data_IF_831978913634
#
_entry.id   IF_831978913634
#
_cell.length_a   1.000
_cell.length_b   1.000
_cell.length_c   1.000
_cell.angle_alpha   90.00
_cell.angle_beta   90.00
_cell.angle_gamma   90.00
#
_symmetry.space_group_name_H-M   'P 1'
#
loop_
_entity.id
_entity.type
_entity.pdbx_description
1 polymer ?
#
# COMPACT_ATOMS: atom_id res chain seq x y z
N UNK A 1 29.72 -6.60 -2.17
CA UNK A 1 28.69 -5.68 -2.79
C UNK A 1 27.73 -4.85 -1.27
N UNK A 2 27.37 -3.67 -1.11
CA UNK A 2 27.33 -3.36 0.07
C UNK A 2 25.49 -3.13 0.30
N UNK A 3 25.26 -2.72 2.27
CA UNK A 3 23.84 -3.07 1.93
C UNK A 3 22.98 -1.90 2.03
N UNK A 4 22.77 -1.08 0.94
CA UNK A 4 22.39 -0.08 0.14
C UNK A 4 22.22 -0.73 -0.83
N UNK A 5 23.16 -2.01 -1.91
CA UNK A 5 22.23 -2.28 -3.18
C UNK A 5 21.59 -3.55 -2.69
N UNK A 6 21.76 -3.98 -1.88
CA UNK A 6 21.69 -5.50 -1.77
C UNK A 6 19.75 -5.01 -1.50
N UNK A 7 19.00 -3.82 -0.38
CA UNK A 7 18.50 -2.99 -0.40
C UNK A 7 17.80 -3.14 -1.31
N UNK A 8 18.20 -2.34 -2.73
CA UNK A 8 17.56 -1.98 -3.85
C UNK A 8 17.43 -3.17 -4.42
N UNK A 9 18.70 -3.90 -4.73
CA UNK A 9 18.29 -5.44 -5.52
C UNK A 9 17.02 -6.53 -4.71
N UNK A 10 16.46 -6.64 -3.37
CA UNK A 10 16.15 -7.15 -3.19
C UNK A 10 14.54 -6.34 -3.25
N UNK A 11 14.24 -4.66 -3.04
CA UNK A 11 13.00 -4.30 -3.11
C UNK A 11 12.85 -4.29 -4.45
N UNK A 12 13.55 -4.14 -5.47
CA UNK A 12 13.30 -4.21 -6.94
C UNK A 12 12.66 -5.60 -7.38
N UNK A 13 13.03 -6.67 -6.64
CA UNK A 13 12.46 -8.18 -6.95
C UNK A 13 11.03 -8.28 -6.11
N UNK A 14 11.37 -7.79 -5.07
CA UNK A 14 9.96 -7.82 -4.34
C UNK A 14 8.87 -7.18 -4.66
N UNK A 15 8.95 -6.09 -5.61
CA UNK A 15 7.99 -4.84 -5.80
C UNK A 15 7.66 -5.60 -7.30
N UNK A 16 8.53 -6.22 -8.12
CA UNK A 16 7.58 -7.22 -9.22
C UNK A 16 7.05 -8.20 -8.80
N UNK A 17 7.73 -8.94 -8.02
CA UNK A 17 6.71 -10.35 -7.93
C UNK A 17 5.37 -9.74 -6.72
N UNK A 18 5.46 -8.49 -6.10
CA UNK A 18 4.28 -8.53 -5.74
C UNK A 18 3.04 -7.94 -6.92
N UNK A 19 3.76 -7.08 -7.66
CA UNK A 19 3.18 -6.45 -8.41
C UNK A 19 2.26 -7.67 -9.55
N UNK A 20 3.49 -8.85 -9.98
CA UNK A 20 2.28 -9.99 -11.03
C UNK A 20 1.71 -10.43 -9.88
N UNK A 21 1.43 -10.79 -8.43
CA UNK A 21 0.81 -11.47 -7.51
C UNK A 21 -0.95 -10.24 -7.65
N UNK A 22 -0.68 -9.10 -7.45
CA UNK A 22 -1.77 -8.15 -7.27
C UNK A 22 -2.90 -8.13 -8.56
N UNK A 23 -1.70 -8.26 -9.97
CA UNK A 23 -2.19 -8.56 -11.26
C UNK A 23 -3.45 -9.85 -11.03
N UNK A 24 -3.35 -10.53 -10.38
CA UNK A 24 -4.25 -11.62 -10.57
C UNK A 24 -5.50 -10.94 -10.10
N UNK A 25 -5.92 -9.97 -8.74
CA UNK A 25 -6.68 -9.39 -8.77
C UNK A 25 -7.56 -8.39 -9.57
N UNK A 26 -7.41 -8.03 -10.88
CA UNK A 26 -6.77 -7.07 -11.19
C UNK A 26 -6.94 -5.42 -10.33
N UNK A 27 -5.53 -5.74 -9.25
CA UNK A 27 -4.81 -4.64 -8.62
C UNK A 27 -3.53 -4.03 -9.24
N UNK A 28 -3.65 -2.75 -9.06
CA UNK A 28 -2.07 -2.23 -9.09
C UNK A 28 -1.53 -2.16 -7.66
N UNK A 29 -0.22 -2.45 -7.13
CA UNK A 29 0.06 -2.21 -6.20
C UNK A 29 0.08 -0.90 -4.92
N UNK A 30 -0.24 0.02 -5.97
CA UNK A 30 -0.88 0.98 -5.04
C UNK A 30 -2.44 0.99 -5.03
N UNK A 31 -3.13 0.53 -5.64
CA UNK A 31 -4.43 0.21 -5.15
C UNK A 31 -4.44 -1.21 -4.38
N UNK A 32 -3.68 -1.68 -3.95
CA UNK A 32 -3.40 -2.11 -3.24
C UNK A 32 -2.99 -1.88 -1.90
N UNK A 33 -1.85 -1.17 -1.78
CA UNK A 33 -1.63 -0.20 -0.85
C UNK A 33 -3.16 0.40 -0.46
N UNK A 34 -3.33 1.27 -1.19
CA UNK A 34 -4.88 2.27 -0.71
C UNK A 34 -5.91 1.35 -0.14
N UNK A 35 -6.38 0.52 -0.40
CA UNK A 35 -7.55 -0.45 0.10
C UNK A 35 -6.65 -1.01 1.36
N UNK A 36 -5.67 -1.34 1.46
CA UNK A 36 -4.65 -1.64 3.30
C UNK A 36 -4.90 -0.47 4.23
N UNK A 37 -4.27 0.89 3.26
CA UNK A 37 -4.56 1.48 4.13
C UNK A 37 -6.07 2.34 4.88
N UNK A 38 -6.58 2.20 4.06
CA UNK A 38 -8.44 2.20 4.58
C UNK A 38 -9.16 1.82 5.55
N UNK A 39 -8.49 0.31 5.17
CA UNK A 39 -9.28 -0.68 6.28
C UNK A 39 -8.60 -0.26 7.52
N UNK A 40 -6.94 0.04 7.55
CA UNK A 40 -6.42 0.45 8.96
C UNK A 40 -6.67 2.06 9.45
N UNK A 41 -7.34 2.65 8.56
CA UNK A 41 -8.18 3.89 8.94
C UNK A 41 -9.13 4.42 8.29
N UNK A 42 -10.39 3.92 8.56
CA UNK A 42 -11.35 4.10 7.66
C UNK A 42 -12.07 5.59 7.99
N UNK A 43 -12.62 6.47 6.69
CA UNK A 43 -12.93 8.15 7.24
C UNK A 43 -11.87 8.99 6.94
N UNK A 44 -10.21 8.42 6.60
CA UNK A 44 -9.70 9.86 6.20
C UNK A 44 -9.93 10.41 5.03
N UNK A 45 -9.70 11.56 5.11
CA UNK A 45 -9.50 12.71 4.28
C UNK A 45 -8.60 11.90 2.71
N UNK A 46 -9.33 12.43 1.83
CA UNK A 46 -8.52 12.43 0.57
C UNK A 46 -7.00 13.10 0.34
N UNK A 47 -7.00 14.19 1.54
CA UNK A 47 -5.89 14.83 1.36
C UNK A 47 -4.74 14.41 2.47
N UNK A 48 -5.08 13.95 3.77
CA UNK A 48 -4.59 12.73 4.37
C UNK A 48 -4.14 11.75 3.82
N UNK A 49 -4.75 10.82 2.82
CA UNK A 49 -4.49 10.19 2.47
C UNK A 49 -3.08 10.29 0.90
N UNK A 50 -3.44 11.35 0.15
CA UNK A 50 -2.75 11.63 -0.62
C UNK A 50 -1.19 12.37 -0.21
N UNK A 51 -1.05 12.75 1.12
CA UNK A 51 0.17 13.03 1.71
C UNK A 51 0.71 11.83 2.07
N UNK A 52 0.09 10.93 3.07
CA UNK A 52 0.38 9.82 3.22
C UNK A 52 1.05 8.88 2.11
N UNK A 53 0.73 8.71 0.99
CA UNK A 53 1.62 8.29 0.03
C UNK A 53 2.15 8.56 -1.05
N UNK A 54 2.43 10.40 -0.13
CA UNK A 54 3.01 11.00 -1.05
C UNK A 54 2.56 11.41 -2.58
N UNK A 55 1.55 11.20 -3.05
CA UNK A 55 0.58 11.54 -4.03
C UNK A 55 0.47 12.92 -3.74
N UNK A 56 0.26 14.23 -5.21
CA UNK A 56 -0.26 15.27 -5.32
C UNK A 56 -1.32 15.41 -5.61
N UNK A 57 -2.32 16.06 -4.50
CA UNK A 57 -3.70 16.12 -5.52
C UNK A 57 -4.48 15.76 -6.55
N UNK A 58 -3.79 16.19 -8.03
CA UNK A 58 -3.81 16.08 -9.09
C UNK A 58 -4.03 14.84 -9.91
N UNK A 59 -3.17 13.93 -8.87
CA UNK A 59 -3.05 12.99 -9.17
C UNK A 59 -3.94 11.21 -8.21
N UNK A 60 -3.94 12.03 -7.17
CA UNK A 60 -4.75 11.60 -6.26
C UNK A 60 -5.96 11.62 -6.10
N UNK A 61 -6.86 12.51 -6.97
CA UNK A 61 -8.39 12.33 -6.93
C UNK A 61 -8.23 11.18 -8.35
N UNK A 62 -8.08 11.98 -9.42
CA UNK A 62 -8.45 10.52 -10.42
C UNK A 62 -7.69 9.21 -10.44
N UNK A 63 -7.05 8.89 -9.27
CA UNK A 63 -6.68 7.54 -8.74
C UNK A 63 -7.94 6.79 -7.97
N UNK A 64 -8.17 8.01 -7.14
CA UNK A 64 -9.63 7.03 -6.22
C UNK A 64 -10.50 7.51 -7.55
N UNK A 65 -11.04 8.20 -7.97
CA UNK A 65 -12.30 8.12 -8.93
C UNK A 65 -12.29 7.00 -9.50
N UNK A 66 -10.91 6.09 -10.29
CA UNK A 66 -10.91 4.50 -10.92
C UNK A 66 -11.42 3.26 -9.92
N UNK A 67 -10.70 4.01 -8.57
CA UNK A 67 -11.60 2.79 -7.49
C UNK A 67 -12.91 2.87 -7.19
N UNK A 68 -13.66 4.21 -7.10
CA UNK A 68 -14.56 4.55 -7.04
C UNK A 68 -15.46 3.89 -8.06
N UNK A 69 -15.38 4.07 -9.01
CA UNK A 69 -15.87 3.67 -10.33
C UNK A 69 -15.93 2.11 -10.36
N UNK A 70 -14.80 1.37 -9.97
CA UNK A 70 -14.80 0.15 -9.78
C UNK A 70 -15.78 -0.70 -8.50
N UNK A 71 -16.31 0.45 -7.64
CA UNK A 71 -17.01 -0.07 -6.51
C UNK A 71 -16.10 -0.31 -5.60
N UNK A 72 -15.11 -0.18 -5.04
CA UNK A 72 -14.19 -0.41 -4.42
C UNK A 72 -14.17 0.35 -3.08
N UNK A 73 -14.01 1.79 -3.51
CA UNK A 73 -13.85 2.92 -2.41
C UNK A 73 -15.22 3.74 -2.78
N UNK A 74 -15.37 4.33 -1.42
CA UNK A 74 -16.76 5.35 -1.58
C UNK A 74 -16.46 6.27 -0.92
N UNK A 75 -16.96 7.64 -1.16
CA UNK A 75 -16.89 8.81 -0.69
C UNK A 75 -17.60 9.08 0.44
N UNK A 76 -17.98 9.85 1.62
CA UNK A 76 -18.83 10.38 2.34
C UNK A 76 -18.45 11.38 3.05
N UNK A 77 -19.28 12.40 3.13
CA UNK A 77 -19.49 13.73 3.43
C UNK A 77 -18.58 13.26 4.46
N UNK A 78 -17.67 14.08 5.10
CA UNK A 78 -17.00 13.38 6.21
C UNK A 78 -18.32 14.68 7.73
N UNK A 79 -18.24 14.14 8.30
CA UNK A 79 -19.32 14.06 9.74
C UNK A 79 -18.85 15.51 10.53
N UNK A 80 -17.20 15.38 10.46
CA UNK A 80 -16.85 16.57 11.31
C UNK A 80 -17.07 18.13 10.87
N UNK A 81 -16.19 17.65 9.23
CA UNK A 81 -16.02 19.04 8.11
C UNK A 81 -17.03 18.40 6.74
N UNK A 82 -17.98 18.90 6.92
CA UNK A 82 -19.41 18.66 5.83
C UNK A 82 -18.64 19.61 4.11
N UNK A 83 -17.62 19.83 4.30
CA UNK A 83 -16.43 20.49 3.23
C UNK A 83 -15.52 19.15 2.82
N UNK A 84 -15.57 18.44 3.36
CA UNK A 84 -14.02 17.66 3.41
C UNK A 84 -15.23 15.97 2.88
N UNK A 85 -14.29 15.39 1.95
CA UNK A 85 -15.10 14.12 1.82
C UNK A 85 -13.96 13.11 2.54
N UNK A 86 -14.37 12.55 2.76
CA UNK A 86 -13.85 10.67 3.56
C UNK A 86 -14.03 9.39 2.63
N UNK A 87 -13.19 8.80 3.14
CA UNK A 87 -12.67 7.64 2.04
C UNK A 87 -13.27 6.11 2.67
N UNK A 88 -13.72 5.51 2.64
CA UNK A 88 -14.49 4.05 3.18
C UNK A 88 -13.99 3.21 1.68
N UNK A 89 -14.05 2.11 2.65
CA UNK A 89 -14.34 1.04 1.37
C UNK A 89 -15.42 0.37 1.69
N UNK A 90 -16.24 -0.07 0.36
CA UNK A 90 -17.61 -0.39 0.14
C UNK A 90 -17.18 -1.76 0.48
N UNK A 91 -18.44 -2.66 0.43
CA UNK A 91 -18.10 -4.19 0.88
C UNK A 91 -17.70 -5.15 -0.05
N UNK A 92 -17.55 -4.40 -0.95
CA UNK A 92 -16.89 -5.16 -2.36
C UNK A 92 -15.15 -5.06 -2.14
N UNK A 93 -14.95 -3.86 -1.95
CA UNK A 93 -13.53 -3.48 -1.66
C UNK A 93 -12.87 -4.24 -0.42
N UNK A 94 -13.65 -4.27 0.76
CA UNK A 94 -13.27 -4.66 1.81
C UNK A 94 -13.27 -6.84 1.46
N UNK A 95 -14.08 -7.55 0.63
CA UNK A 95 -13.75 -8.83 -0.12
C UNK A 95 -12.54 -8.71 -1.10
N UNK A 96 -12.54 -7.84 -1.68
CA UNK A 96 -11.06 -8.11 -2.49
C UNK A 96 -9.79 -7.55 -1.56
N UNK A 97 -9.67 -7.21 -0.31
CA UNK A 97 -8.86 -7.35 1.29
C UNK A 97 -8.54 -8.01 1.30
N UNK A 98 -9.88 -9.33 1.64
CA UNK A 98 -9.48 -10.58 1.81
C UNK A 98 -8.60 -11.61 1.23
N UNK A 99 -9.09 -11.27 -0.39
CA UNK A 99 -8.35 -12.00 -1.19
C UNK A 99 -7.18 -11.86 -1.26
N UNK A 100 -6.88 -10.38 -1.33
CA UNK A 100 -5.46 -9.71 -1.09
C UNK A 100 -4.56 -10.74 -0.24
N UNK A 101 -5.40 -10.63 0.84
CA UNK A 101 -4.39 -10.49 2.34
C UNK A 101 -3.34 -12.59 1.95
N UNK A 102 -3.99 -13.53 1.68
CA UNK A 102 -3.37 -14.43 1.73
C UNK A 102 -2.20 -14.54 0.04
N UNK A 103 -2.01 -13.47 -1.02
CA UNK A 103 -1.13 -13.33 -1.60
C UNK A 103 -0.04 -12.68 -0.73
N UNK A 104 -0.57 -11.55 -0.22
CA UNK A 104 0.24 -10.75 0.65
C UNK A 104 1.30 -11.29 1.84
N UNK A 105 0.67 -12.50 2.41
CA UNK A 105 1.27 -13.91 3.22
C UNK A 105 1.93 -14.51 2.12
N UNK A 106 1.55 -15.10 1.18
CA UNK A 106 2.49 -15.63 0.00
C UNK A 106 3.71 -15.37 -0.42
N UNK A 107 3.68 -13.67 -0.50
CA UNK A 107 4.85 -13.03 -1.03
C UNK A 107 5.74 -12.53 0.07
N UNK A 108 5.92 -12.47 1.22
CA UNK A 108 6.04 -12.36 2.59
C UNK A 108 7.25 -13.48 2.82
N UNK A 109 6.10 -14.84 2.68
CA UNK A 109 6.89 -16.32 2.68
C UNK A 109 7.95 -16.69 2.13
N UNK A 110 7.40 -16.04 0.70
CA UNK A 110 9.01 -16.77 -0.06
C UNK A 110 9.54 -15.88 -0.28
N UNK A 111 9.34 -14.63 -0.38
CA UNK A 111 10.35 -13.85 -0.02
C UNK A 111 11.88 -13.44 1.02
N UNK A 112 11.27 -14.91 2.26
CA UNK A 112 11.83 -14.80 3.46
C UNK A 112 12.22 -16.13 3.86
N UNK A 113 11.63 -17.07 2.64
CA UNK A 113 11.88 -18.47 2.83
C UNK A 113 12.96 -18.95 3.33
N UNK A 114 14.24 -18.51 2.98
CA UNK A 114 15.36 -18.99 3.23
C UNK A 114 15.90 -18.41 4.81
N UNK A 115 15.42 -17.79 5.46
CA UNK A 115 15.37 -16.87 7.21
C UNK A 115 14.41 -18.07 7.95
N UNK A 116 15.83 -18.29 9.11
CA UNK A 116 14.93 -18.82 10.18
C UNK A 116 13.83 -17.87 11.10
N UNK A 117 13.27 -18.18 11.84
CA UNK A 117 12.22 -17.30 12.77
C UNK A 117 13.42 -16.22 13.43
N UNK A 118 14.29 -16.57 13.83
CA UNK A 118 15.16 -15.73 14.46
C UNK A 118 15.73 -14.56 13.84
N UNK A 119 16.41 -14.93 12.59
CA UNK A 119 16.55 -13.58 11.11
C UNK A 119 15.93 -12.73 10.71
N UNK A 120 14.19 -13.38 10.72
CA UNK A 120 13.40 -12.82 9.98
C UNK A 120 13.28 -11.45 11.09
N UNK A 121 13.01 -12.22 12.34
CA UNK A 121 12.63 -11.31 13.61
C UNK A 121 13.87 -9.83 13.74
N UNK A 122 15.26 -10.55 13.33
CA UNK A 122 16.19 -9.82 13.27
C UNK A 122 16.32 -8.39 12.14
N UNK A 123 16.41 -9.14 10.75
CA UNK A 123 15.77 -8.88 9.78
C UNK A 123 15.18 -7.15 9.86
N UNK A 124 14.16 -7.63 10.05
CA UNK A 124 12.84 -6.88 10.18
C UNK A 124 12.77 -5.62 11.03
N UNK A 125 13.41 -5.80 12.56
CA UNK A 125 13.66 -4.50 13.29
C UNK A 125 15.21 -3.69 12.64
N UNK A 126 16.00 -4.29 12.21
CA UNK A 126 16.87 -3.66 11.14
C UNK A 126 16.54 -2.77 10.35
N UNK A 127 15.55 -3.29 9.36
CA UNK A 127 14.82 -2.23 8.65
C UNK A 127 13.44 -1.72 8.85
N UNK A 128 13.23 -1.93 9.74
CA UNK A 128 11.93 -0.94 10.40
C UNK A 128 13.30 -0.05 11.53
N UNK A 129 14.04 0.05 12.09
CA UNK A 129 15.12 1.24 12.06
C UNK A 129 15.65 1.91 11.16
N UNK A 130 15.84 1.45 10.54
CA UNK A 130 16.36 2.59 9.08
C UNK A 130 15.73 2.91 8.39
N UNK A 131 14.35 2.49 8.37
CA UNK A 131 13.27 2.82 7.85
C UNK A 131 12.62 4.58 8.96
N UNK A 132 12.63 3.94 9.88
CA UNK A 132 12.38 5.64 10.70
C UNK A 132 13.46 6.44 11.00
N UNK A 133 14.77 6.11 11.47
CA UNK A 133 15.99 6.86 10.76
C UNK A 133 15.58 7.65 9.79
N UNK A 134 15.39 7.28 8.63
CA UNK A 134 14.89 8.28 7.02
C UNK A 134 13.52 8.83 7.28
N UNK A 135 12.46 8.35 8.07
CA UNK A 135 11.59 9.37 8.25
C UNK A 135 10.51 8.69 7.18
N UNK A 136 10.50 7.33 6.71
CA UNK A 136 9.64 6.99 6.09
C UNK A 136 8.83 6.45 6.68
N UNK A 137 7.49 6.55 5.58
CA UNK A 137 5.86 6.49 5.92
C UNK A 137 5.58 5.12 6.55
N UNK A 138 5.21 4.43 7.60
CA UNK A 138 5.19 3.21 7.81
C UNK A 138 3.88 2.41 6.77
N UNK A 139 4.08 1.23 6.56
CA UNK A 139 3.04 1.22 5.41
C UNK A 139 2.50 1.26 3.92
N UNK A 140 3.58 2.50 3.70
CA UNK A 140 3.55 3.40 2.31
C UNK A 140 4.29 2.82 1.53
N UNK A 141 4.20 1.97 0.48
CA UNK A 141 5.50 1.58 -0.44
C UNK A 141 5.93 3.08 -1.40
N UNK A 142 7.13 3.69 -1.26
CA UNK A 142 7.58 4.75 -2.06
C UNK A 142 7.31 4.45 -3.60
N UNK A 143 7.15 3.42 -4.36
CA UNK A 143 6.75 3.02 -5.28
C UNK A 143 4.85 3.46 -5.59
N UNK A 144 4.85 4.09 -4.98
CA UNK A 144 3.02 4.29 -5.27
C UNK A 144 3.31 6.14 -5.24
N UNK A 145 4.47 6.36 -4.91
CA UNK A 145 4.45 7.83 -5.66
C UNK A 145 4.63 8.36 -7.32
N UNK A 146 4.82 7.37 -8.52
CA UNK A 146 5.27 7.00 -9.38
C UNK A 146 3.92 6.51 -10.15
N UNK A 147 3.23 5.51 -10.09
CA UNK A 147 2.36 5.31 -10.44
C UNK A 147 0.92 6.41 -11.42
N UNK A 148 0.95 6.39 -12.37
CA UNK A 148 0.06 6.89 -13.55
C UNK A 148 -1.35 6.59 -13.17
N UNK A 149 -2.27 7.20 -13.43
CA UNK A 149 -3.77 6.46 -13.35
C UNK A 149 -3.59 5.83 -15.02
N UNK A 150 -4.34 4.36 -15.37
CA UNK A 150 -4.29 4.35 -16.87
C UNK A 150 -5.56 4.49 -17.15
#
# INVERSE_FOLDING_TARGET
>A
MGVAFLLAQLGSHAAGLFAERVAALDLTPPQAGLLRMLKGSPGCSQRELADRLGMPPSRFVPFVDTMEERGLVERRRNPDDRRLHALYLTEAGESLLDELRPLAMAHEADLTSTLSPEEYRQLKGLLQRMAADKNLTPGVHPGFRSVRPR
#
